data_IF_580583737011
#
_entry.id   IF_580583737011
#
_cell.length_a   1.000
_cell.length_b   1.000
_cell.length_c   1.000
_cell.angle_alpha   90.00
_cell.angle_beta   90.00
_cell.angle_gamma   90.00
#
_symmetry.space_group_name_H-M   'P 1'
#
loop_
_entity.id
_entity.type
_entity.pdbx_description
1 polymer ?
#
# COMPACT_ATOMS: atom_id res chain seq x y z
N UNK A 1 34.07 8.48 10.35
CA UNK A 1 33.84 8.49 8.79
C UNK A 1 33.54 7.49 8.29
N UNK A 2 34.50 6.49 8.62
CA UNK A 2 34.54 4.77 8.09
C UNK A 2 33.20 3.92 8.32
N UNK A 3 33.07 4.30 9.92
CA UNK A 3 31.59 3.70 10.23
C UNK A 3 30.38 4.01 9.57
N UNK A 4 30.04 5.61 9.54
CA UNK A 4 28.96 5.92 8.27
C UNK A 4 28.80 5.71 7.23
N UNK A 5 29.93 5.43 6.47
CA UNK A 5 29.96 4.64 4.95
C UNK A 5 29.69 3.14 4.87
N UNK A 6 30.35 2.47 5.95
CA UNK A 6 30.00 1.15 6.33
C UNK A 6 28.28 0.59 6.19
N UNK A 7 27.75 1.46 7.43
CA UNK A 7 26.33 1.22 7.65
C UNK A 7 25.54 1.53 6.45
N UNK A 8 25.87 3.13 5.67
CA UNK A 8 25.09 2.77 4.42
C UNK A 8 25.48 2.33 3.03
N UNK A 9 26.84 1.34 3.56
CA UNK A 9 26.86 0.26 2.08
C UNK A 9 25.92 -0.75 2.65
N UNK A 10 26.11 -1.56 3.61
CA UNK A 10 24.99 -2.68 4.58
C UNK A 10 23.32 -2.27 4.02
N UNK A 11 23.02 -0.70 4.01
CA UNK A 11 21.43 -0.50 3.69
C UNK A 11 21.17 -0.89 2.35
N UNK A 12 22.05 -0.59 1.75
CA UNK A 12 21.98 -0.30 0.23
C UNK A 12 22.40 -1.75 -0.28
N UNK A 13 22.65 -2.39 0.42
CA UNK A 13 23.08 -3.87 -0.19
C UNK A 13 21.85 -4.44 0.60
N UNK A 14 20.88 -4.21 1.54
CA UNK A 14 19.76 -5.02 2.03
C UNK A 14 18.47 -4.10 1.05
N UNK A 15 18.42 -3.39 0.81
CA UNK A 15 17.58 -2.44 0.05
C UNK A 15 17.87 -2.88 -1.27
N UNK A 16 18.88 -3.15 -2.19
CA UNK A 16 19.05 -3.86 -3.65
C UNK A 16 18.50 -5.52 -3.50
N UNK A 17 18.76 -6.18 -2.13
CA UNK A 17 18.38 -7.28 -2.09
C UNK A 17 16.92 -7.69 -2.29
N UNK A 18 16.33 -6.76 -1.11
CA UNK A 18 14.71 -6.54 -1.27
C UNK A 18 14.40 -6.44 -2.40
N UNK A 19 14.83 -5.29 -2.88
CA UNK A 19 14.21 -4.74 -4.63
C UNK A 19 14.18 -6.28 -5.58
N UNK A 20 15.02 -7.13 -5.43
CA UNK A 20 15.57 -8.03 -5.93
C UNK A 20 14.61 -9.13 -6.01
N UNK A 21 14.60 -9.18 -4.80
CA UNK A 21 13.36 -10.41 -4.31
C UNK A 21 11.94 -9.94 -4.94
N UNK A 22 11.55 -8.67 -4.33
CA UNK A 22 10.24 -8.20 -5.04
C UNK A 22 9.93 -8.49 -6.62
N UNK A 23 10.88 -7.95 -7.28
CA UNK A 23 10.99 -8.12 -8.71
C UNK A 23 11.05 -9.52 -8.82
N UNK A 24 11.68 -10.73 -8.53
CA UNK A 24 11.27 -12.07 -8.38
C UNK A 24 9.84 -12.40 -8.46
N UNK A 25 9.42 -11.64 -6.71
CA UNK A 25 7.66 -12.35 -6.74
C UNK A 25 6.84 -11.46 -7.33
N UNK A 26 7.06 -10.12 -8.32
CA UNK A 26 6.18 -9.87 -9.48
C UNK A 26 6.14 -10.53 -10.79
N UNK A 27 7.35 -10.85 -10.99
CA UNK A 27 7.73 -11.51 -12.11
C UNK A 27 6.91 -13.03 -11.80
N UNK A 28 7.11 -14.05 -10.95
CA UNK A 28 5.97 -15.28 -10.12
C UNK A 28 4.88 -14.78 -10.34
N UNK A 29 4.05 -13.89 -9.88
CA UNK A 29 3.14 -13.60 -9.92
C UNK A 29 2.11 -13.16 -11.53
N UNK A 30 2.62 -13.14 -12.04
CA UNK A 30 2.29 -12.37 -13.55
C UNK A 30 2.59 -13.69 -14.12
N UNK A 31 3.46 -14.49 -13.84
CA UNK A 31 3.33 -15.59 -14.88
C UNK A 31 2.36 -16.95 -13.88
N UNK A 32 2.39 -17.45 -12.76
CA UNK A 32 1.56 -18.14 -11.84
C UNK A 32 -0.25 -17.47 -12.76
N UNK A 33 -0.83 -16.19 -11.99
CA UNK A 33 -1.47 -15.53 -11.82
C UNK A 33 -1.79 -14.70 -12.87
N UNK A 34 -1.83 -14.53 -14.63
CA UNK A 34 -1.41 -13.65 -15.67
C UNK A 34 -3.25 -12.91 -15.47
N UNK A 35 -4.30 -13.55 -15.41
CA UNK A 35 -5.46 -12.65 -15.57
C UNK A 35 -6.08 -12.26 -14.32
N UNK A 36 -5.65 -12.49 -12.86
CA UNK A 36 -5.51 -11.42 -11.95
C UNK A 36 -4.41 -10.53 -11.79
N UNK A 37 -3.47 -10.76 -11.98
CA UNK A 37 -2.17 -9.79 -12.23
C UNK A 37 -2.27 -8.44 -13.16
N UNK A 38 -3.10 -9.01 -14.29
CA UNK A 38 -3.54 -7.85 -15.43
C UNK A 38 -4.88 -7.50 -14.86
N UNK A 39 -5.76 -7.82 -14.17
CA UNK A 39 -6.83 -7.15 -13.64
C UNK A 39 -6.33 -6.30 -12.12
N UNK A 40 -5.74 -6.57 -11.24
CA UNK A 40 -4.91 -5.78 -10.00
C UNK A 40 -4.14 -4.32 -10.28
N UNK A 41 -2.94 -4.83 -11.42
CA UNK A 41 -2.53 -3.81 -11.78
C UNK A 41 -2.73 -2.87 -13.33
N UNK A 42 -4.11 -2.53 -13.76
CA UNK A 42 -4.44 -2.28 -14.81
C UNK A 42 -4.71 -0.78 -14.74
N UNK A 43 -3.96 0.52 -14.89
CA UNK A 43 -3.81 1.75 -15.09
C UNK A 43 -5.26 2.27 -15.43
N UNK A 44 -5.92 1.84 -16.21
CA UNK A 44 -7.12 2.18 -16.91
C UNK A 44 -8.14 2.06 -15.86
N UNK A 45 -8.15 1.17 -14.53
CA UNK A 45 -9.05 1.58 -13.74
C UNK A 45 -8.95 3.01 -12.61
N UNK A 46 -7.32 3.56 -12.71
CA UNK A 46 -7.00 4.78 -11.75
C UNK A 46 -8.19 6.19 -12.46
N UNK A 47 -8.67 5.85 -13.93
CA UNK A 47 -9.22 7.51 -14.26
C UNK A 47 -10.37 6.73 -14.69
N UNK A 48 -11.01 5.89 -14.46
CA UNK A 48 -12.38 5.18 -14.75
C UNK A 48 -13.05 5.20 -12.85
N UNK A 49 -14.32 6.49 -13.29
CA UNK A 49 -15.11 6.92 -12.13
C UNK A 49 -16.36 5.69 -12.28
N UNK A 50 -16.55 4.58 -13.00
CA UNK A 50 -17.79 3.79 -12.59
C UNK A 50 -16.94 1.74 -12.31
N UNK A 51 -17.78 1.80 -12.43
CA UNK A 51 -17.20 0.09 -11.69
C UNK A 51 -17.56 -0.61 -13.38
N UNK A 52 -16.86 -1.51 -13.36
CA UNK A 52 -16.74 -2.44 -14.72
C UNK A 52 -17.16 -3.59 -13.94
N UNK A 53 -18.35 -3.93 -14.16
CA UNK A 53 -19.37 -5.54 -13.86
C UNK A 53 -18.26 -6.51 -13.94
N UNK A 54 -16.87 -6.63 -14.41
CA UNK A 54 -15.66 -7.44 -15.37
C UNK A 54 -15.95 -8.50 -13.50
N UNK A 55 -15.42 -8.55 -12.76
CA UNK A 55 -15.86 -8.88 -11.57
C UNK A 55 -17.10 -9.51 -10.91
N UNK A 56 -18.08 -10.87 -11.80
CA UNK A 56 -19.12 -11.01 -11.50
C UNK A 56 -18.57 -11.38 -9.67
N UNK A 57 -19.30 -10.84 -9.07
CA UNK A 57 -19.70 -11.25 -7.78
C UNK A 57 -18.75 -12.68 -6.61
N UNK A 58 -18.04 -12.92 -7.20
CA UNK A 58 -17.07 -13.95 -6.70
C UNK A 58 -15.60 -14.03 -6.48
N UNK A 59 -14.86 -13.09 -6.50
CA UNK A 59 -13.71 -13.34 -5.80
C UNK A 59 -14.23 -12.79 -4.61
N UNK A 60 -14.16 -14.49 -3.67
CA UNK A 60 -13.81 -14.32 -2.13
C UNK A 60 -12.70 -13.57 -1.92
N UNK A 61 -12.77 -12.78 -1.13
CA UNK A 61 -11.82 -11.63 -0.87
C UNK A 61 -10.50 -12.67 0.37
N UNK A 62 -11.36 -13.84 0.95
CA UNK A 62 -10.26 -14.58 1.16
C UNK A 62 -10.30 -16.33 0.63
N UNK A 63 -9.97 -16.22 -1.05
CA UNK A 63 -9.52 -16.87 -1.56
C UNK A 63 -8.03 -16.78 -1.28
N UNK A 64 -7.57 -18.20 -1.60
CA UNK A 64 -6.08 -17.58 -1.73
C UNK A 64 -5.03 -16.98 -2.59
N UNK A 65 -6.02 -16.52 -3.52
CA UNK A 65 -5.02 -15.83 -4.31
C UNK A 65 -5.28 -14.59 -4.27
N UNK A 66 -6.55 -13.80 -3.61
CA UNK A 66 -6.76 -12.67 -2.87
C UNK A 66 -5.65 -12.26 -1.55
N UNK A 67 -5.47 -12.84 -0.84
CA UNK A 67 -4.73 -13.05 0.49
C UNK A 67 -3.31 -13.40 0.11
N UNK A 68 -2.84 -14.11 -1.26
CA UNK A 68 -1.38 -13.72 -1.80
C UNK A 68 -0.99 -12.06 -2.49
N UNK A 69 -2.07 -11.84 -3.13
CA UNK A 69 -2.01 -10.27 -3.70
C UNK A 69 -1.80 -9.56 -2.74
N UNK A 70 -2.65 -8.87 -1.68
CA UNK A 70 -2.39 -8.74 0.22
C UNK A 70 -1.05 -8.55 0.38
N UNK A 71 -0.37 -9.82 0.17
CA UNK A 71 0.50 -10.28 1.07
C UNK A 71 1.59 -9.80 0.09
N UNK A 72 1.68 -9.27 -0.94
CA UNK A 72 2.58 -9.13 -2.38
C UNK A 72 2.46 -7.03 -2.11
N UNK A 73 1.18 -6.94 -1.74
CA UNK A 73 0.92 -5.31 -2.01
C UNK A 73 1.86 -4.52 -0.32
N UNK A 74 1.26 -6.11 0.94
CA UNK A 74 2.17 -5.38 2.00
C UNK A 74 3.52 -5.42 2.08
N UNK A 75 4.06 -6.60 1.51
CA UNK A 75 5.58 -6.86 1.31
C UNK A 75 6.07 -5.20 0.51
N UNK A 76 5.49 -4.89 -0.76
CA UNK A 76 6.08 -3.65 -1.11
C UNK A 76 5.66 -2.31 -0.45
N UNK A 77 4.58 -1.79 0.48
CA UNK A 77 4.84 -1.42 1.44
C UNK A 77 5.91 -1.55 2.48
N UNK A 78 5.60 -2.56 3.18
CA UNK A 78 7.13 -2.81 3.78
C UNK A 78 8.55 -2.34 3.48
N UNK A 79 8.60 -2.85 2.37
CA UNK A 79 9.96 -1.81 1.40
C UNK A 79 9.94 -0.58 1.47
N UNK A 80 8.76 0.07 1.18
CA UNK A 80 8.65 1.77 0.86
C UNK A 80 9.15 2.12 2.42
N UNK A 81 8.52 1.72 3.38
CA UNK A 81 8.71 2.24 4.56
C UNK A 81 10.07 2.17 5.29
N UNK A 82 10.78 0.76 4.92
CA UNK A 82 11.80 0.44 5.26
C UNK A 82 13.00 2.03 4.44
N UNK A 83 12.69 1.60 3.59
CA UNK A 83 13.27 2.94 2.54
C UNK A 83 13.26 4.38 3.20
N UNK A 84 11.34 4.87 3.33
CA UNK A 84 11.75 6.55 4.14
C UNK A 84 12.27 6.11 5.36
N UNK A 85 12.42 5.41 6.28
CA UNK A 85 13.36 4.89 7.74
C UNK A 85 14.29 5.38 7.81
N UNK A 86 15.15 4.35 6.72
CA UNK A 86 16.52 4.79 6.42
C UNK A 86 17.18 6.30 5.63
N UNK A 87 15.92 6.76 5.12
CA UNK A 87 16.41 8.23 4.34
C UNK A 87 16.15 9.31 5.54
N UNK A 88 15.45 8.99 6.42
CA UNK A 88 15.34 9.82 7.48
C UNK A 88 15.63 9.99 9.03
N UNK A 89 17.14 10.51 9.61
CA UNK A 89 17.77 10.64 10.69
C UNK A 89 16.61 10.23 11.85
N UNK A 90 15.56 11.56 11.92
CA UNK A 90 14.68 11.88 12.95
C UNK A 90 13.79 10.45 13.22
N UNK A 91 13.19 9.92 12.06
CA UNK A 91 12.71 8.42 12.34
C UNK A 91 13.29 7.10 13.17
N UNK A 92 14.82 7.11 12.71
CA UNK A 92 15.40 6.41 13.20
C UNK A 92 15.82 6.42 14.51
N UNK A 93 16.27 7.82 14.71
CA UNK A 93 15.94 7.93 16.66
C UNK A 93 14.55 7.43 17.52
N UNK A 94 13.71 7.51 16.42
CA UNK A 94 12.25 6.89 17.25
C UNK A 94 12.49 5.74 17.15
N UNK A 95 12.61 4.84 16.23
CA UNK A 95 12.55 3.53 16.22
C UNK A 95 13.99 2.32 16.08
N UNK A 96 14.37 2.78 17.96
CA UNK A 96 15.60 2.36 17.64
C UNK A 96 15.23 0.58 17.38
N UNK A 97 14.34 -0.02 17.75
CA UNK A 97 13.77 -1.45 17.53
C UNK A 97 14.03 -2.06 16.05
N UNK A 98 14.38 -0.75 15.07
CA UNK A 98 14.45 -1.28 13.83
C UNK A 98 15.67 -1.03 13.50
N UNK A 99 16.79 -1.22 13.96
CA UNK A 99 18.05 -0.75 13.65
C UNK A 99 18.55 -2.03 13.44
N UNK A 100 19.37 -2.37 12.20
CA UNK A 100 19.73 -3.20 11.53
C UNK A 100 21.15 -3.09 11.71
N UNK A 101 21.24 -4.51 12.19
CA UNK A 101 22.83 -4.79 12.25
C UNK A 101 23.81 -5.75 11.12
N UNK A 102 22.77 -6.32 10.95
CA UNK A 102 23.06 -7.71 9.61
C UNK A 102 22.21 -7.81 8.47
N UNK A 103 22.83 -8.36 6.95
CA UNK A 103 21.81 -8.20 6.25
C UNK A 103 20.61 -8.84 6.35
N UNK A 104 20.63 -10.39 6.69
CA UNK A 104 19.47 -11.28 7.18
C UNK A 104 18.30 -10.28 7.66
N UNK A 105 18.83 -9.54 9.09
CA UNK A 105 18.41 -9.17 10.10
C UNK A 105 17.81 -8.16 9.49
N UNK A 106 17.95 -7.18 8.53
CA UNK A 106 17.12 -6.75 7.56
C UNK A 106 16.36 -7.06 6.69
N UNK A 107 16.72 -8.22 5.94
CA UNK A 107 15.36 -9.18 5.47
C UNK A 107 14.37 -9.71 6.46
N UNK A 108 14.74 -10.18 7.40
CA UNK A 108 13.79 -10.16 8.79
C UNK A 108 12.77 -9.23 9.14
N UNK A 109 13.43 -8.08 9.23
CA UNK A 109 12.70 -6.61 9.76
C UNK A 109 11.61 -6.09 8.58
N UNK A 110 12.51 -6.79 7.67
CA UNK A 110 11.40 -6.48 6.22
C UNK A 110 10.03 -7.54 5.96
N UNK A 111 10.42 -8.64 6.50
CA UNK A 111 9.34 -9.94 6.46
C UNK A 111 8.51 -9.08 7.75
N UNK A 112 8.91 -9.07 8.60
CA UNK A 112 8.28 -9.12 9.75
C UNK A 112 7.06 -7.55 9.86
N UNK A 113 7.86 -6.46 9.60
CA UNK A 113 6.98 -5.49 8.57
C UNK A 113 5.86 -5.37 7.91
N UNK A 114 6.10 -6.54 6.66
CA UNK A 114 4.89 -7.08 5.87
C UNK A 114 4.13 -7.78 6.43
N UNK A 115 4.39 -8.83 7.42
CA UNK A 115 3.25 -8.99 8.36
C UNK A 115 2.19 -8.56 9.08
N UNK A 116 3.04 -7.55 9.80
CA UNK A 116 2.40 -6.41 10.02
C UNK A 116 1.52 -5.35 9.42
N UNK A 117 1.97 -5.22 8.40
CA UNK A 117 1.22 -4.28 7.37
C UNK A 117 0.10 -5.20 6.87
N UNK A 118 0.43 -6.81 6.89
CA UNK A 118 -0.60 -7.74 6.33
C UNK A 118 -2.03 -7.68 7.30
N UNK A 119 -1.50 -8.13 8.46
CA UNK A 119 -2.44 -7.57 9.88
C UNK A 119 -3.27 -6.52 9.68
N UNK A 120 -2.21 -5.91 9.47
CA UNK A 120 -3.22 -4.01 9.30
C UNK A 120 -4.64 -4.10 8.24
N UNK A 121 -3.87 -4.47 7.18
CA UNK A 121 -4.87 -5.20 6.07
C UNK A 121 -6.11 -5.52 5.90
N UNK A 122 -6.14 -6.75 7.21
CA UNK A 122 -6.93 -7.94 7.13
C UNK A 122 -8.01 -6.60 8.58
N UNK A 123 -7.23 -6.14 9.35
CA UNK A 123 -8.32 -5.68 10.31
C UNK A 123 -8.98 -3.96 9.26
N UNK A 124 -8.47 -3.48 8.55
CA UNK A 124 -8.71 -2.59 7.79
C UNK A 124 -10.08 -2.87 7.14
N UNK A 125 -10.50 -4.35 6.28
CA UNK A 125 -11.44 -5.28 5.87
C UNK A 125 -12.19 -5.38 6.74
N UNK A 126 -11.85 -6.21 8.18
CA UNK A 126 -13.09 -6.13 9.48
C UNK A 126 -13.42 -4.95 9.49
N UNK A 127 -12.81 -3.58 9.73
CA UNK A 127 -13.36 -2.57 9.68
C UNK A 127 -14.85 -2.10 8.72
N UNK A 128 -13.84 -1.82 7.30
CA UNK A 128 -14.68 -2.28 6.38
C UNK A 128 -16.13 -2.85 6.25
N UNK A 129 -16.02 -3.93 6.68
CA UNK A 129 -17.05 -4.86 6.80
C UNK A 129 -18.38 -4.80 8.05
N UNK A 130 -17.84 -4.10 9.53
CA UNK A 130 -18.23 -3.87 10.20
C UNK A 130 -19.14 -2.61 9.80
N UNK A 131 -18.85 -1.32 9.48
CA UNK A 131 -19.30 -0.36 8.77
C UNK A 131 -20.26 -0.37 7.25
N UNK A 132 -19.76 -1.52 6.80
CA UNK A 132 -20.64 -1.77 5.28
C UNK A 132 -22.13 -2.53 5.99
N UNK A 133 -22.34 -2.54 7.25
CA UNK A 133 -23.28 -3.76 7.96
C UNK A 133 -23.59 -2.99 8.57
N UNK A 134 -23.08 -1.75 9.29
CA UNK A 134 -23.97 -0.26 10.06
C UNK A 134 -24.75 0.08 8.98
N UNK A 135 -23.88 0.66 8.35
CA UNK A 135 -25.00 1.49 6.82
C UNK A 135 -25.74 0.38 6.06
N UNK A 136 -26.19 -1.08 6.35
CA UNK A 136 -26.68 -1.58 5.09
C UNK A 136 -26.59 -1.58 4.23
N UNK A 137 -25.00 -1.05 3.58
CA UNK A 137 -24.39 -1.63 2.21
C UNK A 137 -23.85 -2.90 2.48
N UNK A 138 -24.21 -4.13 2.44
CA UNK A 138 -23.77 -5.78 2.37
C UNK A 138 -23.09 -5.49 1.10
N UNK A 139 -23.81 -5.54 -0.07
CA UNK A 139 -23.57 -5.88 -1.41
C UNK A 139 -22.05 -5.16 -1.90
N UNK A 140 -21.76 -4.04 -1.09
CA UNK A 140 -20.80 -3.29 -1.59
C UNK A 140 -19.37 -3.31 -0.72
N UNK A 141 -19.03 -3.80 0.22
CA UNK A 141 -18.66 -4.12 1.60
C UNK A 141 -16.87 -4.43 0.52
N UNK A 142 -17.26 -5.81 0.07
CA UNK A 142 -16.25 -6.53 -0.80
C UNK A 142 -15.67 -5.94 -1.90
N UNK A 143 -16.25 -5.22 -2.79
CA UNK A 143 -15.80 -4.21 -3.50
C UNK A 143 -15.88 -3.00 -3.40
N UNK A 144 -16.22 -1.87 -2.39
CA UNK A 144 -15.14 -1.29 -1.70
C UNK A 144 -13.76 -1.36 -1.26
N UNK A 145 -13.55 -3.20 -1.07
CA UNK A 145 -11.95 -3.36 -0.70
C UNK A 145 -11.07 -3.93 -1.58
N UNK A 146 -11.73 -4.20 -2.69
CA UNK A 146 -11.16 -4.49 -3.69
C UNK A 146 -10.92 -3.47 -4.30
N UNK A 147 -11.74 -2.51 -4.62
CA UNK A 147 -11.33 -1.06 -5.32
C UNK A 147 -10.15 -0.13 -4.27
N UNK A 148 -10.15 -0.15 -3.18
CA UNK A 148 -9.20 0.34 -2.62
C UNK A 148 -7.79 -0.49 -2.33
N UNK A 149 -7.80 -1.94 -2.44
CA UNK A 149 -7.12 -2.81 -2.74
C UNK A 149 -6.06 -2.65 -4.24
N UNK A 150 -6.50 -2.42 -5.13
CA UNK A 150 -6.39 -1.98 -6.58
C UNK A 150 -5.89 -0.66 -6.86
N UNK A 151 -6.53 0.40 -6.24
CA UNK A 151 -6.03 1.79 -5.94
C UNK A 151 -4.22 1.40 -5.51
N UNK A 152 -4.45 0.83 -3.88
CA UNK A 152 -3.09 0.73 -3.64
C UNK A 152 -2.17 0.10 -4.13
N UNK A 153 -2.33 -1.31 -4.76
CA UNK A 153 -1.30 -1.77 -5.91
C UNK A 153 -1.12 -1.48 -6.74
N UNK A 154 -1.59 -0.40 -7.62
CA UNK A 154 -1.10 0.29 -8.52
C UNK A 154 -0.10 2.03 -8.41
N UNK A 155 -0.42 2.04 -6.91
CA UNK A 155 0.11 3.24 -6.21
C UNK A 155 1.55 2.51 -5.73
N UNK A 156 1.67 1.54 -5.25
CA UNK A 156 2.43 0.74 -4.46
C UNK A 156 3.95 0.23 -5.73
N UNK A 157 3.15 -0.25 -6.95
CA UNK A 157 4.11 -0.56 -7.92
C UNK A 157 4.91 0.45 -8.69
N UNK A 158 4.72 1.82 -8.66
CA UNK A 158 4.80 3.10 -8.89
C UNK A 158 5.70 3.55 -7.77
N UNK A 159 5.22 3.67 -6.66
CA UNK A 159 6.49 3.79 -5.42
C UNK A 159 7.74 2.86 -5.99
N UNK A 160 7.04 1.94 -5.51
CA UNK A 160 8.32 0.40 -5.52
C UNK A 160 9.63 0.77 -6.68
N UNK A 161 8.90 1.24 -7.97
CA UNK A 161 9.55 1.14 -9.13
C UNK A 161 10.48 2.53 -8.60
N UNK A 162 10.08 3.60 -8.59
CA UNK A 162 10.74 4.95 -8.32
C UNK A 162 11.49 4.73 -7.17
N UNK A 163 11.75 4.05 -5.95
CA UNK A 163 12.49 4.19 -4.86
C UNK A 163 13.60 2.84 -5.71
N UNK A 164 13.27 1.65 -5.85
CA UNK A 164 14.28 1.23 -7.20
C UNK A 164 15.27 1.59 -7.36
N UNK A 165 14.92 2.13 -9.11
CA UNK A 165 15.41 3.12 -9.58
C UNK A 165 16.62 4.25 -8.43
N UNK A 166 15.83 4.71 -7.72
CA UNK A 166 17.07 5.76 -7.25
C UNK A 166 18.01 4.83 -6.18
N UNK A 167 17.49 3.68 -6.04
CA UNK A 167 18.50 3.08 -4.42
C UNK A 167 20.06 2.13 -5.51
N UNK A 168 19.33 2.36 -7.21
CA UNK A 168 20.36 1.51 -8.19
C UNK A 168 21.38 3.14 -8.75
N UNK A 169 20.32 4.13 -9.08
CA UNK A 169 21.43 5.13 -9.74
C UNK A 169 21.97 5.96 -8.51
N UNK A 170 21.30 6.29 -7.77
CA UNK A 170 22.28 7.69 -6.45
C UNK A 170 21.72 6.62 -4.78
N UNK A 171 22.59 6.24 -4.54
CA UNK A 171 21.58 5.47 -2.72
C UNK A 171 22.24 6.78 -2.24
N UNK A 172 21.70 8.28 -2.16
CA UNK A 172 21.00 9.26 -1.67
C UNK A 172 19.77 10.04 -2.38
N UNK A 173 18.56 10.04 -1.38
CA UNK A 173 17.43 11.06 -1.59
C UNK A 173 17.64 12.59 -0.94
N UNK A 174 17.92 13.69 -2.12
CA UNK A 174 17.54 14.77 -1.54
C UNK A 174 16.39 14.78 -0.71
N UNK A 175 16.33 15.17 0.21
CA UNK A 175 14.94 15.78 1.02
C UNK A 175 14.07 16.33 0.15
N UNK A 176 14.16 17.07 -0.63
CA UNK A 176 13.62 17.49 -1.39
C UNK A 176 12.50 16.30 -2.20
N UNK A 177 13.20 15.70 -2.88
CA UNK A 177 12.87 14.10 -3.08
C UNK A 177 11.41 13.89 -2.42
N UNK A 178 11.84 13.64 -1.13
CA UNK A 178 11.42 12.92 0.01
C UNK A 178 9.76 13.99 0.01
N UNK A 179 10.27 15.21 0.52
CA UNK A 179 8.94 15.92 0.48
C UNK A 179 7.99 15.83 -0.73
N UNK A 180 8.33 15.86 -2.11
CA UNK A 180 7.79 15.69 -3.36
C UNK A 180 6.94 14.16 -2.99
N UNK A 181 7.76 13.32 -2.34
CA UNK A 181 6.68 11.59 -2.21
C UNK A 181 5.91 12.04 -1.39
N UNK A 182 6.23 13.06 -0.10
CA UNK A 182 5.16 13.13 0.73
C UNK A 182 3.72 13.96 -0.07
N UNK A 183 3.86 14.87 -0.91
CA UNK A 183 2.83 15.82 -1.25
C UNK A 183 2.36 14.75 -2.78
N UNK A 184 2.82 14.08 -3.16
CA UNK A 184 2.18 12.89 -4.11
C UNK A 184 1.46 12.21 -3.61
N UNK A 185 1.56 11.51 -2.44
CA UNK A 185 1.08 10.33 -1.59
C UNK A 185 -0.52 11.37 -0.88
N UNK A 186 -0.38 12.50 -0.49
CA UNK A 186 -1.57 13.28 0.07
C UNK A 186 -2.50 13.23 -1.26
N UNK A 187 -1.75 13.75 -2.11
CA UNK A 187 -2.90 13.61 -3.48
C UNK A 187 -3.06 12.43 -3.85
N UNK A 188 -2.32 11.24 -3.58
CA UNK A 188 -3.19 10.26 -4.23
C UNK A 188 -4.19 9.82 -2.95
N UNK A 189 -4.02 9.93 -1.89
CA UNK A 189 -5.15 9.85 -0.90
C UNK A 189 -6.48 10.57 -1.11
N UNK A 190 -6.05 11.92 -1.44
CA UNK A 190 -7.11 12.89 -1.99
C UNK A 190 -8.05 12.02 -2.98
N UNK A 191 -7.15 11.88 -4.17
CA UNK A 191 -7.95 11.47 -5.59
C UNK A 191 -8.75 9.89 -5.13
N UNK A 192 -7.95 8.98 -4.63
CA UNK A 192 -8.35 7.26 -4.01
C UNK A 192 -10.17 7.69 -3.50
N UNK A 193 -9.86 8.74 -2.40
CA UNK A 193 -11.06 8.74 -1.86
C UNK A 193 -12.35 9.46 -2.86
N UNK A 194 -11.80 10.45 -3.46
CA UNK A 194 -13.06 11.18 -4.52
C UNK A 194 -13.08 9.98 -5.73
N UNK A 195 -12.01 9.20 -5.88
CA UNK A 195 -12.42 7.84 -6.72
C UNK A 195 -13.21 7.42 -6.38
N UNK A 196 -13.12 6.71 -5.14
CA UNK A 196 -13.56 5.77 -4.46
C UNK A 196 -15.44 6.12 -4.58
N UNK A 197 -15.93 7.53 -4.04
CA UNK A 197 -16.75 8.61 -4.05
C UNK A 197 -17.80 8.28 -5.05
N UNK A 198 -17.61 8.31 -6.11
CA UNK A 198 -17.85 8.24 -7.50
C UNK A 198 -17.95 6.95 -7.74
N UNK A 199 -17.31 6.25 -7.61
CA UNK A 199 -17.82 4.56 -8.20
C UNK A 199 -18.89 4.14 -7.22
N UNK A 200 -18.70 4.78 -5.81
CA UNK A 200 -20.05 4.05 -4.80
C UNK A 200 -21.40 4.72 -5.05
N UNK A 201 -21.42 5.64 -5.87
CA UNK A 201 -22.37 6.38 -5.88
C UNK A 201 -22.91 5.82 -7.03
N UNK A 202 -22.24 5.29 -8.12
CA UNK A 202 -22.25 4.64 -9.72
C UNK A 202 -23.31 3.71 -9.22
N UNK A 203 -23.65 2.99 -8.31
CA UNK A 203 -24.40 1.93 -7.73
C UNK A 203 -25.60 2.49 -7.67
N UNK A 204 -25.85 3.55 -7.49
CA UNK A 204 -27.29 3.70 -7.03
C UNK A 204 -27.97 3.45 -5.50
N UNK A 205 -27.17 2.73 -4.79
CA UNK A 205 -27.82 2.27 -3.03
C UNK A 205 -28.34 3.26 -2.38
N UNK A 206 -27.96 4.33 -2.43
CA UNK A 206 -27.94 5.15 -1.12
C UNK A 206 -27.79 6.69 -1.50
N UNK A 207 -28.62 7.47 -0.59
CA UNK A 207 -28.38 9.22 -0.61
C UNK A 207 -27.10 9.31 -0.56
N UNK A 208 -26.69 10.34 -1.45
CA UNK A 208 -25.21 11.25 -1.67
C UNK A 208 -24.51 11.20 0.34
N UNK A 209 -26.03 11.77 0.46
CA UNK A 209 -25.39 12.43 2.02
C UNK A 209 -24.27 11.07 3.08
N UNK A 210 -25.33 10.01 2.52
CA UNK A 210 -25.06 8.53 3.19
C UNK A 210 -23.92 8.11 2.74
N UNK A 211 -23.52 8.14 1.92
CA UNK A 211 -22.70 7.85 0.86
C UNK A 211 -21.03 8.60 1.44
N UNK A 212 -21.14 9.74 1.59
CA UNK A 212 -20.32 10.51 2.06
C UNK A 212 -19.81 9.92 3.45
N UNK A 213 -20.85 10.24 4.65
CA UNK A 213 -20.75 9.43 6.25
C UNK A 213 -20.20 8.53 6.05
N UNK A 214 -20.19 7.22 5.20
CA UNK A 214 -20.32 6.00 5.32
C UNK A 214 -18.38 6.34 5.07
N UNK A 215 -17.61 6.69 4.08
CA UNK A 215 -16.58 7.36 3.21
C UNK A 215 -15.97 7.78 4.39
N UNK A 216 -16.23 8.99 4.95
CA UNK A 216 -15.57 9.53 6.70
C UNK A 216 -15.07 8.54 7.40
N UNK A 217 -16.29 7.93 7.84
CA UNK A 217 -15.96 7.07 8.42
C UNK A 217 -15.16 5.69 8.39
N UNK A 218 -15.35 5.64 7.60
CA UNK A 218 -13.93 4.19 6.76
C UNK A 218 -12.81 4.90 6.02
N UNK A 219 -12.73 5.76 5.61
CA UNK A 219 -11.43 6.31 5.04
C UNK A 219 -10.84 7.95 5.72
N UNK A 220 -11.13 8.51 6.38
CA UNK A 220 -11.35 9.55 6.04
C UNK A 220 -10.75 9.97 8.03
N UNK A 221 -11.94 9.49 8.86
CA UNK A 221 -11.23 9.55 9.99
C UNK A 221 -10.32 8.49 10.84
N UNK A 222 -10.33 7.22 10.02
CA UNK A 222 -8.80 6.34 10.49
C UNK A 222 -7.86 6.91 10.11
N UNK A 223 -7.66 8.07 8.61
CA UNK A 223 -6.92 8.85 8.25
C UNK A 223 -6.04 9.61 8.71
N UNK A 224 -7.29 10.74 9.60
CA UNK A 224 -7.07 11.62 10.28
C UNK A 224 -6.77 11.49 11.78
N UNK A 225 -7.14 10.10 12.09
CA UNK A 225 -6.39 9.82 13.62
C UNK A 225 -5.17 9.39 13.37
N UNK A 226 -4.75 8.93 12.29
CA UNK A 226 -3.31 8.15 12.01
C UNK A 226 -2.41 9.26 11.93
N UNK A 227 -2.75 10.52 11.38
CA UNK A 227 -1.70 11.76 11.04
C UNK A 227 -1.39 12.03 12.43
N UNK A 228 -2.81 12.71 13.29
CA UNK A 228 -2.63 13.18 14.92
C UNK A 228 -1.92 12.23 15.59
N UNK A 229 -1.72 11.20 15.57
CA UNK A 229 -1.46 9.81 16.27
C UNK A 229 0.68 10.23 16.11
N UNK A 230 0.42 10.76 15.05
CA UNK A 230 2.39 10.70 14.24
C UNK A 230 2.81 12.32 14.46
N UNK A 231 2.09 13.15 14.65
CA UNK A 231 1.88 14.86 14.37
C UNK A 231 2.13 15.40 16.33
#
# INVERSE_FOLDING_TARGET
>A
MQEVLAENELFRNIAMAIAMLLFIVFAVSRIIYPKLFSSIYSFDKFLNFRYREDFGSGIRLFSTESFYFTGVLSLSFSFGILCIYFFHSELRAALPWLEITTLFWGIAVWLILGVAIQFVMFLKFLFVRVFGWLFNIPAEETRHFQEFQSFNHSFSILLYAILSISIYVRFNFPMVALEILAVVLVIYLVFRLINLFFKIRSLGACSNLYIFSYLCTTELMPTLIGLKLIT
#
